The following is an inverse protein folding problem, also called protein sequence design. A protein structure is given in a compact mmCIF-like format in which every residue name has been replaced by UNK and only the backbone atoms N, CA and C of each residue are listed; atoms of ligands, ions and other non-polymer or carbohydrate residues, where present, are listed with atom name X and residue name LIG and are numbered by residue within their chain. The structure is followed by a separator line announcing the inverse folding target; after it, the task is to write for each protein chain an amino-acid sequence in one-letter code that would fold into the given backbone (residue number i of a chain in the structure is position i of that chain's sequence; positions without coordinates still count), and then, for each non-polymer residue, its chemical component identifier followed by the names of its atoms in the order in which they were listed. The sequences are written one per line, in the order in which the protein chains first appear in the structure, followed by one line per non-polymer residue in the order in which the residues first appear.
data_IF_021372735022
#
_entry.id   IF_021372735022
#
_cell.length_a   1.000
_cell.length_b   1.000
_cell.length_c   1.000
_cell.angle_alpha   90.00
_cell.angle_beta   90.00
_cell.angle_gamma   90.00
#
_symmetry.space_group_name_H-M   'P 1'
#
loop_
_entity.id
_entity.type
_entity.pdbx_description
1 polymer ?
#
# COMPACT_ATOMS: atom_id res chain seq x y z
N UNK A 1 5.99 -4.40 12.55
CA UNK A 1 6.87 -4.71 11.03
C UNK A 1 7.18 -6.13 11.64
N UNK A 2 6.42 -6.83 11.86
CA UNK A 2 7.32 -8.90 12.01
C UNK A 2 6.31 -9.65 11.13
N UNK A 3 5.81 -9.12 9.91
CA UNK A 3 5.43 -9.99 9.03
C UNK A 3 6.37 -10.65 7.77
N UNK A 4 7.49 -9.43 8.09
CA UNK A 4 8.21 -9.81 6.89
C UNK A 4 9.31 -11.13 7.45
N UNK A 5 8.76 -12.11 6.73
CA UNK A 5 9.74 -13.73 6.95
C UNK A 5 10.80 -13.62 6.55
N UNK A 6 11.64 -12.87 5.08
CA UNK A 6 12.59 -13.05 4.80
C UNK A 6 13.08 -11.71 4.83
N UNK A 7 14.03 -11.56 4.97
CA UNK A 7 15.33 -10.15 5.17
C UNK A 7 15.63 -9.84 3.25
N UNK A 8 15.52 -8.61 3.13
CA UNK A 8 15.66 -8.30 1.73
C UNK A 8 17.11 -8.51 0.97
N UNK A 9 17.30 -8.73 0.00
CA UNK A 9 18.44 -9.28 -0.66
C UNK A 9 19.71 -8.19 -0.73
N UNK A 10 19.09 -7.10 -0.83
CA UNK A 10 19.58 -5.76 -0.55
C UNK A 10 18.86 -4.74 -0.12
N UNK A 11 19.19 -3.58 1.05
CA UNK A 11 18.68 -2.64 1.17
C UNK A 11 18.64 -1.59 -0.18
N UNK A 12 18.13 -0.64 -0.32
CA UNK A 12 18.41 0.66 -1.57
C UNK A 12 18.00 1.63 -1.05
N UNK A 13 19.25 2.79 -0.92
CA UNK A 13 19.00 3.80 -0.06
C UNK A 13 19.64 5.45 -0.49
N UNK A 14 19.43 6.32 -0.57
CA UNK A 14 19.86 7.39 -1.20
C UNK A 14 21.56 7.77 -0.94
N UNK A 15 21.94 8.62 -1.43
CA UNK A 15 23.45 9.09 -1.20
C UNK A 15 23.91 9.77 0.38
N UNK A 16 22.74 9.60 0.86
CA UNK A 16 22.54 10.54 2.12
C UNK A 16 23.97 10.36 3.19
N UNK A 17 24.54 11.04 3.63
CA UNK A 17 25.12 10.80 4.77
C UNK A 17 24.95 9.93 6.06
N UNK A 18 23.89 9.27 6.67
CA UNK A 18 23.45 8.78 7.12
C UNK A 18 23.24 6.98 6.24
N UNK A 19 23.64 7.03 5.20
CA UNK A 19 23.57 6.07 4.72
C UNK A 19 25.12 5.58 3.96
N UNK A 20 26.00 6.67 3.92
CA UNK A 20 27.15 6.60 3.36
C UNK A 20 28.23 5.64 4.27
N UNK A 21 27.89 6.53 5.54
CA UNK A 21 28.84 6.30 6.71
C UNK A 21 29.29 4.39 6.90
N UNK A 22 30.21 4.27 7.72
CA UNK A 22 30.91 2.86 7.65
C UNK A 22 30.13 1.96 8.79
N UNK A 23 29.51 3.02 9.95
CA UNK A 23 28.37 2.07 10.75
C UNK A 23 27.04 0.98 10.16
N UNK A 24 26.59 2.30 9.38
CA UNK A 24 25.24 1.67 8.55
C UNK A 24 25.80 0.60 7.56
N UNK A 25 26.81 0.73 6.75
CA UNK A 25 27.54 -0.10 5.94
C UNK A 25 27.61 -1.62 6.99
N UNK A 26 28.36 -1.85 8.02
CA UNK A 26 28.60 -2.93 8.89
C UNK A 26 27.64 -3.70 9.16
N UNK A 27 26.46 -2.20 9.83
CA UNK A 27 25.49 -2.97 10.16
C UNK A 27 24.58 -3.53 9.28
N UNK A 28 24.61 -3.35 7.50
CA UNK A 28 23.76 -3.97 6.50
C UNK A 28 24.76 -5.29 6.60
N UNK A 29 26.07 -5.34 6.39
CA UNK A 29 26.61 -6.42 6.73
C UNK A 29 26.18 -7.50 7.69
N UNK A 30 26.12 -6.92 9.09
CA UNK A 30 25.93 -7.86 10.49
C UNK A 30 24.45 -8.34 10.20
N UNK A 31 23.76 -7.35 9.95
CA UNK A 31 22.32 -7.64 10.24
C UNK A 31 21.57 -8.44 8.56
N UNK A 32 22.29 -8.17 7.62
CA UNK A 32 21.47 -8.58 5.80
C UNK A 32 23.02 -9.78 5.51
N UNK A 33 23.54 -9.62 5.52
CA UNK A 33 24.78 -10.52 5.63
C UNK A 33 25.20 -9.62 4.29
N UNK A 34 24.99 -8.16 3.86
CA UNK A 34 25.25 -7.28 2.80
C UNK A 34 25.54 -6.09 2.60
N UNK A 35 25.88 -5.12 2.14
CA UNK A 35 26.18 -4.04 1.70
C UNK A 35 24.89 -3.43 1.40
N UNK A 36 24.56 -2.17 1.66
CA UNK A 36 23.73 -1.68 0.88
C UNK A 36 23.75 -1.00 -0.60
N UNK A 37 22.79 -1.21 -1.51
CA UNK A 37 22.86 -0.38 -3.01
C UNK A 37 22.17 0.90 -2.62
N UNK A 38 22.95 1.78 -3.54
CA UNK A 38 22.48 3.29 -3.60
C UNK A 38 21.94 3.31 -5.31
N UNK A 39 21.15 4.52 -5.37
CA UNK A 39 20.76 5.47 -6.50
C UNK A 39 22.06 5.84 -6.90
N UNK A 40 21.48 5.20 -8.56
CA UNK A 40 22.72 6.04 -9.35
C UNK A 40 22.67 7.80 -9.35
N UNK A 41 23.55 8.43 -8.93
CA UNK A 41 23.24 9.81 -9.33
C UNK A 41 23.02 10.66 -10.37
N UNK A 42 21.27 11.13 -10.54
CA UNK A 42 21.22 11.89 -11.09
C UNK A 42 19.91 10.63 -12.44
N UNK A 43 19.55 9.30 -11.31
CA UNK A 43 18.47 8.73 -11.84
C UNK A 43 18.09 8.51 -10.33
N UNK A 44 16.42 8.77 -10.59
CA UNK A 44 14.93 9.13 -10.69
C UNK A 44 14.33 7.70 -9.95
N UNK A 45 14.75 6.65 -10.19
CA UNK A 45 14.19 5.54 -10.28
C UNK A 45 14.10 4.60 -8.79
N UNK A 46 15.14 4.61 -8.51
CA UNK A 46 15.76 3.31 -7.22
C UNK A 46 15.25 3.79 -5.59
N UNK A 47 14.72 4.83 -5.70
CA UNK A 47 14.01 5.60 -4.24
C UNK A 47 12.57 6.38 -4.43
N UNK A 48 12.18 6.43 -5.74
CA UNK A 48 10.60 6.69 -6.35
C UNK A 48 9.51 6.09 -5.44
N UNK A 49 9.98 4.84 -5.36
CA UNK A 49 8.70 4.00 -3.89
C UNK A 49 8.89 4.76 -2.79
N UNK A 50 9.96 4.98 -2.04
CA UNK A 50 9.52 5.18 -1.17
C UNK A 50 9.57 6.91 -0.73
N UNK A 51 9.73 7.96 -1.83
CA UNK A 51 9.32 9.17 -2.16
C UNK A 51 7.91 9.30 -2.00
N UNK A 52 7.48 8.43 -3.05
CA UNK A 52 6.34 8.43 -3.50
C UNK A 52 4.99 8.28 -1.82
N UNK A 53 5.94 7.20 -1.02
CA UNK A 53 5.02 6.69 0.28
C UNK A 53 5.19 8.01 0.79
N UNK A 54 6.55 8.62 1.35
CA UNK A 54 6.41 9.96 1.87
C UNK A 54 5.77 10.77 1.92
N UNK A 55 5.82 11.30 0.00
CA UNK A 55 4.72 12.34 -0.27
C UNK A 55 3.40 12.15 0.12
N UNK A 56 2.69 10.67 -0.54
CA UNK A 56 1.09 10.32 0.07
C UNK A 56 1.30 10.62 1.61
N UNK A 57 2.20 9.93 2.79
CA UNK A 57 1.73 10.11 3.98
C UNK A 57 1.88 12.15 4.60
N UNK A 58 2.36 12.49 3.59
CA UNK A 58 2.44 13.84 4.56
C UNK A 58 1.16 14.49 3.51
N UNK A 59 0.86 14.34 2.10
CA UNK A 59 -0.39 14.99 1.37
C UNK A 59 -2.05 14.30 2.04
N UNK A 60 -1.93 13.09 2.47
CA UNK A 60 -3.49 12.10 2.91
C UNK A 60 -3.30 12.22 4.19
N UNK A 61 -2.52 12.49 5.17
CA UNK A 61 -2.72 12.39 6.41
C UNK A 61 -1.90 13.27 7.14
N UNK A 62 -0.51 13.27 7.54
CA UNK A 62 0.35 14.66 8.03
C UNK A 62 -0.34 15.45 8.28
N UNK A 63 -0.86 16.60 6.70
CA UNK A 63 -1.24 17.48 6.78
C UNK A 63 -2.34 17.87 7.54
N UNK A 64 -3.05 16.72 7.86
CA UNK A 64 -4.80 16.80 8.23
C UNK A 64 -4.57 16.34 9.26
N UNK A 65 -3.41 16.38 10.36
CA UNK A 65 -3.76 16.17 11.67
C UNK A 65 -2.59 17.25 12.37
N UNK A 66 -2.97 17.57 13.77
CA UNK A 66 -2.33 18.10 14.52
C UNK A 66 -1.67 17.07 15.12
N UNK A 67 0.24 17.12 14.66
CA UNK A 67 0.82 16.31 14.93
C UNK A 67 1.30 16.30 16.56
N UNK A 68 1.05 14.95 17.15
CA UNK A 68 1.25 14.97 18.46
C UNK A 68 2.65 15.01 19.39
N UNK A 69 2.85 15.83 19.98
CA UNK A 69 4.37 16.32 20.40
C UNK A 69 4.39 15.36 21.36
N UNK A 70 4.10 13.77 21.76
CA UNK A 70 3.90 12.84 22.22
C UNK A 70 4.72 11.82 21.27
N UNK A 71 6.13 11.58 21.17
CA UNK A 71 6.65 10.72 20.74
C UNK A 71 5.96 9.05 20.21
N UNK A 72 5.50 8.63 21.60
CA UNK A 72 4.55 7.28 21.66
C UNK A 72 2.73 7.76 20.61
N UNK A 73 2.41 8.72 20.72
CA UNK A 73 1.26 9.04 20.24
C UNK A 73 1.44 9.54 18.72
N UNK A 74 3.03 10.15 18.32
CA UNK A 74 3.02 9.98 17.23
C UNK A 74 3.50 9.19 16.53
N UNK A 75 4.12 8.18 16.91
CA UNK A 75 4.37 7.01 16.40
C UNK A 75 3.12 5.65 15.85
N UNK A 76 2.28 6.70 16.68
CA UNK A 76 0.62 5.80 17.07
C UNK A 76 0.22 6.06 15.96
N UNK A 77 0.03 7.46 15.12
CA UNK A 77 -0.87 7.99 13.85
C UNK A 77 -0.03 7.72 13.12
N UNK A 78 1.00 7.46 12.96
CA UNK A 78 2.15 6.77 11.71
C UNK A 78 2.08 5.31 11.80
N UNK A 79 1.68 4.81 12.78
CA UNK A 79 1.00 3.04 12.37
C UNK A 79 0.13 2.61 11.43
N UNK A 80 -0.61 3.80 12.27
CA UNK A 80 -2.31 3.63 11.85
C UNK A 80 -2.09 4.15 10.18
N UNK A 81 -1.59 4.85 9.95
CA UNK A 81 -1.14 5.21 8.43
C UNK A 81 -0.85 3.92 7.36
N UNK A 82 0.63 3.70 8.34
CA UNK A 82 1.18 2.92 7.54
C UNK A 82 0.26 1.46 7.37
N UNK A 83 -0.12 1.08 8.38
CA UNK A 83 -1.00 -0.26 8.19
C UNK A 83 -2.29 0.00 7.23
N UNK A 84 -2.91 1.45 7.23
CA UNK A 84 -3.98 1.43 5.94
C UNK A 84 -3.31 1.16 4.92
N UNK A 85 -2.39 2.10 4.52
CA UNK A 85 -1.38 2.13 3.40
C UNK A 85 -1.09 0.74 2.25
N UNK A 86 -0.50 0.12 3.57
CA UNK A 86 -0.60 -1.51 3.28
C UNK A 86 -1.59 -2.26 3.14
N UNK A 87 -2.51 -2.28 3.58
CA UNK A 87 -3.30 -2.87 3.72
C UNK A 87 -4.91 -2.64 2.91
N UNK A 88 -5.03 -1.71 2.84
CA UNK A 88 -6.37 -0.98 2.32
C UNK A 88 -6.16 -0.55 1.43
N UNK A 89 -5.23 0.30 0.98
CA UNK A 89 -5.29 1.34 -0.24
C UNK A 89 -4.62 0.40 -1.33
N UNK A 90 -5.13 0.88 -2.38
CA UNK A 90 -5.14 0.15 -3.86
C UNK A 90 -3.59 1.09 -4.89
N UNK A 91 -2.81 0.51 -5.31
CA UNK A 91 -1.54 1.24 -6.19
C UNK A 91 -1.82 1.50 -6.82
N UNK A 92 -1.79 2.42 -7.89
CA UNK A 92 -2.00 2.40 -9.36
C UNK A 92 -0.63 1.40 -10.08
N UNK A 93 0.95 2.18 -9.73
CA UNK A 93 2.30 1.40 -9.62
C UNK A 93 1.99 0.15 -9.35
N UNK A 94 0.88 -0.65 -8.33
CA UNK A 94 0.89 -1.45 -8.61
C UNK A 94 -0.29 -2.30 -8.95
N UNK A 95 -0.77 -1.83 -9.95
CA UNK A 95 -2.29 -2.58 -11.03
C UNK A 95 -2.94 -2.40 -10.39
N UNK A 96 -3.30 -1.50 -9.00
CA UNK A 96 -4.60 -2.10 -8.61
C UNK A 96 -4.25 -2.79 -7.45
N UNK A 97 -3.31 -3.24 -6.85
CA UNK A 97 -3.42 -4.47 -5.87
C UNK A 97 -2.50 -3.00 -4.57
N UNK A 98 -2.86 -3.88 -3.50
CA UNK A 98 -2.25 -3.16 -1.84
C UNK A 98 -0.62 -3.87 -1.81
N UNK A 99 -0.36 -3.50 -1.25
CA UNK A 99 1.24 -3.32 -1.32
C UNK A 99 1.07 -4.89 0.03
N UNK A 100 0.43 -5.19 0.17
CA UNK A 100 0.36 -6.33 1.40
C UNK A 100 0.28 -7.59 0.46
N UNK A 101 -1.12 -7.65 -0.94
CA UNK A 101 -1.23 -8.76 -1.31
C UNK A 101 -0.20 -8.78 -2.60
N UNK A 102 0.74 -7.71 -3.08
CA UNK A 102 1.64 -7.92 -3.75
C UNK A 102 3.09 -8.85 -3.01
N UNK A 103 3.56 -8.04 -1.53
CA UNK A 103 4.24 -9.23 -0.89
C UNK A 103 3.50 -10.50 -0.81
N UNK A 104 2.74 -10.78 -0.33
CA UNK A 104 2.75 -12.07 0.11
C UNK A 104 2.45 -12.93 -0.57
N UNK A 105 1.88 -12.41 -2.35
CA UNK A 105 1.85 -13.03 -3.33
C UNK A 105 0.36 -13.59 -3.25
N UNK A 106 -0.40 -13.18 -2.62
CA UNK A 106 -1.94 -14.21 -2.56
C UNK A 106 -2.74 -13.21 -3.58
N UNK A 107 -4.16 -13.28 -3.69
CA UNK A 107 -4.68 -13.36 -4.97
C UNK A 107 -5.51 -11.99 -4.54
N UNK A 108 -5.18 -10.96 -5.52
CA UNK A 108 -5.21 -9.65 -5.30
C UNK A 108 -7.27 -9.73 -5.74
N UNK A 109 -7.60 -8.65 -4.45
CA UNK A 109 -8.84 -8.24 -4.49
C UNK A 109 -9.48 -7.67 -6.22
N UNK A 110 -8.61 -7.02 -6.90
CA UNK A 110 -8.99 -6.86 -8.04
C UNK A 110 -9.24 -7.72 -8.74
N UNK A 111 -8.53 -8.83 -8.78
CA UNK A 111 -9.26 -10.00 -9.56
C UNK A 111 -9.97 -11.12 -8.96
N UNK A 112 -10.53 -10.28 -7.88
CA UNK A 112 -12.01 -10.99 -7.91
C UNK A 112 -13.28 -11.23 -8.60
N UNK A 113 -14.30 -11.58 -8.92
CA UNK A 113 -15.52 -11.63 -9.39
C UNK A 113 -16.24 -10.24 -9.54
N UNK A 114 -16.30 -9.04 -10.72
CA UNK A 114 -16.36 -8.16 -10.49
C UNK A 114 -19.03 -8.32 -10.52
N UNK A 115 -19.11 -7.13 -9.33
CA UNK A 115 -21.03 -7.14 -9.33
C UNK A 115 -21.02 -6.53 -10.52
N UNK A 116 -22.32 -6.41 -10.84
CA UNK A 116 -22.50 -6.05 -12.05
C UNK A 116 -24.17 -5.67 -11.99
N UNK A 117 -24.21 -4.44 -11.63
CA UNK A 117 -25.66 -3.81 -10.92
C UNK A 117 -26.55 -3.46 -12.31
N UNK A 118 -26.07 -3.91 -13.62
CA UNK A 118 -27.04 -3.33 -14.39
C UNK A 118 -27.89 -4.97 -15.33
N UNK A 119 -28.95 -5.29 -14.55
CA UNK A 119 -29.95 -6.57 -15.23
C UNK A 119 -29.69 -6.82 -16.46
N UNK A 120 -29.90 -5.96 -17.32
CA UNK A 120 -29.52 -6.44 -18.84
C UNK A 120 -28.16 -5.99 -19.52
N UNK A 121 -27.35 -6.04 -18.79
CA UNK A 121 -26.04 -5.70 -19.66
C UNK A 121 -24.76 -7.35 -19.62
N UNK A 122 -24.44 -7.30 -20.88
CA UNK A 122 -23.82 -8.69 -21.31
C UNK A 122 -22.40 -9.19 -20.43
N UNK A 123 -22.57 -10.27 -20.07
CA UNK A 123 -21.89 -10.65 -19.25
C UNK A 123 -20.20 -10.90 -19.59
N UNK A 124 -19.88 -11.21 -21.08
CA UNK A 124 -18.73 -10.81 -21.89
C UNK A 124 -18.46 -9.18 -22.13
N UNK A 125 -19.06 -8.74 -21.73
CA UNK A 125 -18.57 -6.94 -21.71
C UNK A 125 -17.16 -7.04 -21.02
N UNK A 126 -16.18 -6.01 -21.03
CA UNK A 126 -15.02 -5.90 -20.70
C UNK A 126 -15.61 -4.56 -19.84
N UNK A 127 -14.60 -4.79 -18.86
CA UNK A 127 -14.19 -3.66 -17.57
C UNK A 127 -12.95 -3.05 -17.67
N UNK A 128 -12.70 -2.30 -16.71
CA UNK A 128 -11.53 -1.79 -16.28
C UNK A 128 -10.65 -2.84 -16.21
N UNK A 129 -9.25 -2.85 -16.60
CA UNK A 129 -7.96 -4.45 -16.10
C UNK A 129 -8.23 -4.19 -15.09
N UNK A 130 -7.69 -5.82 -14.51
CA UNK A 130 -8.16 -6.93 -15.28
C UNK A 130 -9.53 -7.18 -15.59
N UNK A 131 -9.64 -7.47 -16.84
CA UNK A 131 -10.52 -7.90 -17.14
C UNK A 131 -11.54 -9.28 -16.23
N UNK A 132 -12.21 -9.59 -15.38
CA UNK A 132 -12.56 -10.21 -14.49
C UNK A 132 -14.44 -11.03 -14.68
N UNK A 133 -14.70 -11.91 -14.14
CA UNK A 133 -15.68 -12.28 -15.09
C UNK A 133 -17.10 -11.88 -14.08
N UNK A 134 -18.09 -11.50 -14.50
CA UNK A 134 -19.48 -11.39 -13.06
C UNK A 134 -20.11 -12.35 -11.81
N UNK A 135 -19.63 -11.33 -10.77
CA UNK A 135 -19.70 -12.42 -9.80
C UNK A 135 -21.50 -12.59 -9.42
N UNK A 136 -21.48 -14.04 -9.62
CA UNK A 136 -23.06 -14.57 -9.36
C UNK A 136 -24.42 -14.13 -10.63
N UNK A 137 -25.06 -13.49 -10.42
CA UNK A 137 -25.99 -12.78 -11.38
C UNK A 137 -26.02 -11.12 -11.29
N UNK A 138 -26.64 -10.45 -12.82
CA UNK A 138 -26.54 -9.34 -12.94
C UNK A 138 -28.07 -8.74 -11.98
N UNK A 139 -27.58 -7.25 -12.02
CA UNK A 139 -28.70 -6.75 -11.97
C UNK A 139 -28.42 -7.04 -10.07
N UNK A 140 -27.73 -7.17 -9.16
CA UNK A 140 -27.62 -6.57 -7.87
C UNK A 140 -27.55 -5.67 -7.20
N UNK A 141 -28.26 -5.02 -6.34
CA UNK A 141 -28.37 -4.15 -5.34
C UNK A 141 -27.01 -3.69 -4.47
N UNK A 142 -26.13 -3.23 -4.75
CA UNK A 142 -25.00 -3.04 -4.07
C UNK A 142 -25.16 -1.54 -2.63
N UNK A 143 -24.13 -2.10 -1.76
CA UNK A 143 -24.24 -1.14 -0.73
C UNK A 143 -22.63 -1.03 -0.53
N UNK A 144 -22.75 0.92 -0.65
CA UNK A 144 -21.27 1.03 -0.25
C UNK A 144 -20.80 1.13 1.69
N UNK A 145 -19.81 0.45 1.58
CA UNK A 145 -19.71 0.82 3.09
C UNK A 145 -18.18 0.94 3.05
N UNK A 146 -18.67 2.07 3.96
CA UNK A 146 -17.18 3.06 4.25
C UNK A 146 -17.21 3.19 5.79
N UNK A 147 -15.98 2.25 6.53
CA UNK A 147 -15.39 2.40 7.60
C UNK A 147 -14.19 3.13 7.75
N UNK A 148 -13.20 2.88 8.71
CA UNK A 148 -12.51 3.77 8.77
C UNK A 148 -11.07 2.96 9.47
N UNK A 149 -10.01 2.99 9.33
CA UNK A 149 -9.04 2.46 10.08
C UNK A 149 -8.81 2.79 11.46
N UNK A 150 -8.77 2.41 12.85
CA UNK A 150 -9.02 2.94 13.88
C UNK A 150 -9.40 3.99 14.19
N UNK A 151 -10.80 4.08 13.99
CA UNK A 151 -11.93 5.14 14.15
C UNK A 151 -11.05 6.41 13.38
N UNK A 152 -10.31 6.43 12.85
CA UNK A 152 -9.88 7.40 12.18
C UNK A 152 -10.28 7.90 10.55
N UNK A 153 -11.10 9.04 10.95
CA UNK A 153 -12.28 9.71 9.51
C UNK A 153 -11.23 9.49 8.52
N UNK A 154 -9.72 10.24 8.47
CA UNK A 154 -9.00 10.25 6.96
C UNK A 154 -8.35 9.47 7.01
N UNK A 155 -8.66 8.02 7.35
CA UNK A 155 -7.85 6.75 6.47
C UNK A 155 -9.14 5.85 6.35
N UNK A 156 -10.33 6.05 5.56
CA UNK A 156 -11.29 5.19 4.91
C UNK A 156 -10.86 3.44 4.48
N UNK A 157 -11.73 2.68 4.96
CA UNK A 157 -11.84 1.53 4.43
C UNK A 157 -12.91 1.28 3.80
N UNK A 158 -12.80 1.19 2.19
CA UNK A 158 -13.92 1.11 1.35
C UNK A 158 -14.19 -0.60 1.38
N UNK A 159 -15.62 -1.08 1.17
CA UNK A 159 -16.17 -1.99 0.95
C UNK A 159 -17.51 -2.08 -0.12
N UNK A 160 -17.88 -2.87 -1.33
CA UNK A 160 -18.99 -3.52 -1.49
C UNK A 160 -19.55 -4.46 -1.33
N UNK A 161 -20.80 -4.39 -0.51
CA UNK A 161 -21.32 -5.48 -0.34
C UNK A 161 -22.97 -5.59 -1.38
N UNK A 162 -23.33 -6.66 -1.26
CA UNK A 162 -24.67 -7.08 -2.13
C UNK A 162 -25.60 -6.78 -0.97
N UNK A 163 -26.69 -6.56 -1.42
CA UNK A 163 -27.84 -6.02 -0.21
C UNK A 163 -28.68 -7.50 -0.75
N UNK A 164 -29.46 -7.95 0.10
CA UNK A 164 -30.01 -9.58 0.08
C UNK A 164 -31.28 -9.05 -0.83
#
# INVERSE_FOLDING_TARGET
IQLAGRAPKHPVCDQGPQFTDNDFKEWCKRKLGRKPRYGAVGKHGSIAVIERFIRTFKDIYLRKILIPYNMKQMRSEMTVFIQWYNLYRPHESLDGVTPIERYENSTPAIQAPRYEPRRKWPRKSRCAKPVVPVKNRRGVKLELVISYMDENRKLPVIELRQVA
#
